data_IF_065737290819
#
_entry.id   IF_065737290819
#
_cell.length_a   1.000
_cell.length_b   1.000
_cell.length_c   1.000
_cell.angle_alpha   90.00
_cell.angle_beta   90.00
_cell.angle_gamma   90.00
#
_symmetry.space_group_name_H-M   'P 1'
#
loop_
_entity.id
_entity.type
_entity.pdbx_description
1 polymer ?
#
# COMPACT_ATOMS: atom_id res chain seq x y z
N UNK A 1 -15.74 9.96 -0.07
CA UNK A 1 -14.46 9.53 -0.09
C UNK A 1 -14.98 8.17 0.58
N UNK A 2 -14.15 7.59 -0.78
CA UNK A 2 -14.45 6.11 -1.18
C UNK A 2 -12.70 5.60 -0.71
N UNK A 3 -12.86 4.13 -0.72
CA UNK A 3 -11.91 3.50 -0.55
C UNK A 3 -10.75 3.10 -1.55
N UNK A 4 -11.66 3.55 -2.93
CA UNK A 4 -10.77 3.47 -4.44
C UNK A 4 -9.78 5.09 -4.38
N UNK A 5 -10.80 6.10 -4.16
CA UNK A 5 -9.93 7.39 -3.86
C UNK A 5 -9.18 7.68 -2.51
N UNK A 6 -8.86 6.84 -1.76
CA UNK A 6 -7.83 6.40 -0.81
C UNK A 6 -6.30 5.53 -1.29
N UNK A 7 -6.77 4.51 -2.27
CA UNK A 7 -5.71 3.84 -2.66
C UNK A 7 -5.55 4.49 -3.72
N UNK A 8 -5.75 5.46 -4.70
CA UNK A 8 -5.80 6.48 -5.37
C UNK A 8 -4.62 7.05 -4.94
N UNK A 9 -4.75 7.95 -3.80
CA UNK A 9 -4.15 9.02 -2.83
C UNK A 9 -2.37 8.57 -1.91
N UNK A 10 -2.79 7.42 -1.97
CA UNK A 10 -1.07 6.18 -0.93
C UNK A 10 -0.87 5.73 -2.12
N UNK A 11 -1.22 5.85 -3.57
CA UNK A 11 -0.56 5.31 -5.16
C UNK A 11 0.09 6.83 -4.62
N UNK A 12 -0.53 7.54 -5.31
CA UNK A 12 0.45 9.28 -5.74
C UNK A 12 1.26 9.67 -4.68
N UNK A 13 1.08 9.27 -3.17
CA UNK A 13 1.97 9.56 -2.49
C UNK A 13 3.00 8.70 -2.71
N UNK A 14 3.39 7.42 -2.90
CA UNK A 14 4.32 5.94 -3.00
C UNK A 14 5.19 6.57 -3.93
N UNK A 15 4.67 6.79 -4.86
CA UNK A 15 5.32 7.21 -6.47
C UNK A 15 6.16 8.49 -6.26
N UNK A 16 5.63 9.79 -5.16
CA UNK A 16 6.41 10.18 -4.89
C UNK A 16 7.40 10.37 -3.98
N UNK A 17 7.46 9.53 -2.90
CA UNK A 17 8.25 8.73 -1.96
C UNK A 17 9.55 7.99 -2.88
N UNK A 18 9.14 6.99 -3.92
CA UNK A 18 10.13 6.52 -4.68
C UNK A 18 10.78 6.77 -6.17
N UNK A 19 9.96 8.18 -6.41
CA UNK A 19 10.32 8.73 -7.84
C UNK A 19 11.50 8.99 -7.90
N UNK A 20 12.61 8.72 -7.19
CA UNK A 20 14.05 8.99 -7.36
C UNK A 20 14.87 7.42 -7.30
N UNK A 21 14.01 6.83 -6.50
CA UNK A 21 14.55 5.36 -6.42
C UNK A 21 14.41 4.27 -7.28
N UNK A 22 16.18 3.94 -8.01
CA UNK A 22 16.30 3.40 -9.25
C UNK A 22 16.71 2.21 -8.33
N UNK A 23 15.33 1.03 -9.12
CA UNK A 23 15.40 -0.41 -9.03
C UNK A 23 15.85 -0.93 -10.01
N UNK A 24 16.71 -2.44 -9.90
CA UNK A 24 17.09 -3.00 -11.39
C UNK A 24 15.64 -4.18 -11.74
N UNK A 25 15.57 -3.85 -13.01
CA UNK A 25 14.28 -4.66 -14.35
C UNK A 25 15.38 -5.97 -14.00
N UNK A 26 14.08 -7.22 -14.19
CA UNK A 26 14.58 -8.66 -14.95
C UNK A 26 14.93 -8.16 -16.15
N UNK A 27 16.14 -8.05 -16.73
CA UNK A 27 16.70 -8.76 -18.44
C UNK A 27 16.00 -9.77 -18.73
N UNK A 28 15.08 -9.39 -19.48
CA UNK A 28 14.12 -10.57 -20.47
C UNK A 28 15.22 -11.14 -21.98
N UNK A 29 16.28 -10.40 -22.32
CA UNK A 29 16.87 -11.19 -23.52
C UNK A 29 18.45 -10.82 -22.95
N UNK A 30 19.38 -11.71 -23.79
CA UNK A 30 21.05 -11.68 -23.11
C UNK A 30 21.59 -10.16 -24.30
N UNK A 31 20.86 -9.45 -24.73
CA UNK A 31 21.48 -8.63 -25.38
C UNK A 31 20.90 -7.32 -25.18
N UNK A 32 19.83 -7.31 -24.23
CA UNK A 32 19.35 -5.73 -23.19
C UNK A 32 20.70 -5.41 -22.36
N UNK A 33 20.78 -4.64 -21.66
CA UNK A 33 21.69 -3.95 -21.10
C UNK A 33 20.65 -3.64 -19.80
N UNK A 34 21.36 -3.65 -18.55
CA UNK A 34 20.35 -3.63 -17.37
C UNK A 34 19.75 -2.33 -16.90
N UNK A 35 18.53 -2.43 -17.31
CA UNK A 35 17.42 -1.32 -16.80
C UNK A 35 17.35 -0.94 -15.63
N UNK A 36 17.05 0.64 -14.99
CA UNK A 36 16.94 1.17 -13.37
C UNK A 36 15.77 1.40 -13.93
N UNK A 37 14.99 1.36 -12.93
CA UNK A 37 13.77 2.58 -12.64
C UNK A 37 12.46 2.34 -11.58
N UNK A 38 12.11 3.20 -10.94
CA UNK A 38 11.11 3.37 -9.61
C UNK A 38 10.53 1.96 -9.91
N UNK A 39 9.74 1.67 -9.05
CA UNK A 39 8.59 0.27 -8.58
C UNK A 39 7.47 0.85 -9.19
N UNK A 40 6.94 0.19 -9.86
CA UNK A 40 5.59 0.38 -10.35
C UNK A 40 4.34 0.76 -9.08
N UNK A 41 3.66 1.63 -9.03
CA UNK A 41 2.43 0.98 -8.22
C UNK A 41 1.15 0.69 -8.57
N UNK A 42 0.82 -0.31 -7.65
CA UNK A 42 -0.57 -0.59 -8.12
C UNK A 42 -1.36 -1.22 -6.87
N UNK A 43 -3.01 -0.92 -7.23
CA UNK A 43 -4.23 -0.99 -6.35
C UNK A 43 -4.84 -2.50 -6.48
N UNK A 44 -4.79 -3.14 -5.19
CA UNK A 44 -5.57 -4.36 -5.05
C UNK A 44 -4.60 -5.53 -5.83
N UNK A 45 -4.76 -5.68 -7.01
CA UNK A 45 -3.94 -6.42 -7.70
C UNK A 45 -2.95 -6.49 -8.54
N UNK A 46 -1.90 -6.97 -9.16
CA UNK A 46 -0.91 -6.92 -10.19
C UNK A 46 -1.56 -7.22 -11.65
N UNK A 47 -1.83 -6.47 -12.54
CA UNK A 47 -2.48 -6.52 -13.87
C UNK A 47 -1.87 -7.87 -14.41
N UNK A 48 -2.36 -8.36 -15.54
CA UNK A 48 -1.27 -9.56 -15.53
C UNK A 48 -1.02 -10.46 -15.01
N UNK A 49 -1.29 -11.57 -14.16
CA UNK A 49 -0.44 -11.98 -12.85
C UNK A 49 0.41 -13.15 -13.26
N UNK A 50 0.06 -13.80 -14.88
CA UNK A 50 0.95 -14.77 -15.65
C UNK A 50 2.30 -14.38 -16.09
N UNK A 51 2.82 -12.73 -15.91
CA UNK A 51 3.87 -12.23 -16.30
C UNK A 51 4.48 -11.21 -15.01
N UNK A 52 4.09 -11.59 -13.62
CA UNK A 52 4.05 -10.94 -12.37
C UNK A 52 5.73 -10.76 -12.56
N UNK A 53 7.02 -11.75 -12.80
CA UNK A 53 8.30 -11.86 -12.81
C UNK A 53 8.84 -10.71 -13.51
N UNK A 54 8.48 -10.50 -14.59
CA UNK A 54 8.45 -9.01 -15.62
C UNK A 54 7.69 -7.97 -15.10
N UNK A 55 7.32 -7.74 -14.42
CA UNK A 55 7.38 -6.31 -13.66
C UNK A 55 7.93 -5.81 -12.68
N UNK A 56 8.91 -6.38 -12.13
CA UNK A 56 9.71 -6.22 -10.66
C UNK A 56 10.45 -4.85 -11.49
N UNK A 57 10.53 -4.19 -10.78
CA UNK A 57 10.25 -3.67 -9.58
C UNK A 57 8.42 -3.46 -9.26
N UNK A 58 7.93 -4.11 -8.19
CA UNK A 58 6.34 -3.27 -7.67
C UNK A 58 6.13 -3.32 -6.55
N UNK A 59 5.27 -2.70 -6.21
CA UNK A 59 4.27 -2.21 -5.52
C UNK A 59 3.05 -2.37 -5.19
N UNK A 60 1.96 -3.24 -4.66
CA UNK A 60 0.82 -3.58 -4.43
C UNK A 60 0.42 -3.36 -3.22
N UNK A 61 -0.44 -2.23 -3.18
CA UNK A 61 -1.26 -2.03 -2.19
C UNK A 61 -2.98 -2.43 -2.23
N UNK A 62 -2.87 -3.02 -1.29
CA UNK A 62 -4.50 -4.34 -1.13
C UNK A 62 -5.09 -4.08 0.28
N UNK A 63 -6.06 -3.60 0.47
CA UNK A 63 -7.05 -3.83 1.15
C UNK A 63 -7.75 -4.95 1.89
N UNK A 64 -7.14 -5.15 2.97
CA UNK A 64 -7.05 -6.77 3.32
C UNK A 64 -8.26 -6.58 4.11
N UNK A 65 -8.54 -5.56 4.92
CA UNK A 65 -9.77 -5.11 6.17
C UNK A 65 -10.42 -4.43 6.00
N UNK A 66 -11.58 -4.11 6.30
CA UNK A 66 -12.09 -3.01 6.52
C UNK A 66 -13.31 -2.58 7.40
N UNK A 67 -13.34 -2.09 8.74
CA UNK A 67 -14.34 -1.57 9.15
C UNK A 67 -14.94 -0.54 9.37
N UNK A 68 -16.25 -0.45 9.40
CA UNK A 68 -17.15 1.01 9.41
C UNK A 68 -18.45 0.53 11.10
N UNK A 69 -17.95 1.11 12.16
CA UNK A 69 -18.80 1.20 13.37
C UNK A 69 -19.18 2.72 13.69
N UNK A 70 -20.34 2.68 14.10
CA UNK A 70 -20.75 3.97 14.41
C UNK A 70 -22.62 3.34 15.60
N UNK A 71 -22.55 4.30 16.23
CA UNK A 71 -24.03 4.57 17.06
C UNK A 71 -24.99 5.22 16.41
N UNK A 72 -26.59 5.12 16.47
CA UNK A 72 -27.15 5.93 16.31
C UNK A 72 -27.31 6.89 16.57
N UNK A 73 -27.19 8.08 15.35
CA UNK A 73 -27.16 9.61 15.08
C UNK A 73 -25.78 9.97 15.28
N UNK A 74 -24.77 8.71 15.60
CA UNK A 74 -23.06 9.57 15.81
C UNK A 74 -22.39 9.19 13.85
N UNK A 75 -22.04 9.97 13.49
CA UNK A 75 -20.69 9.75 12.29
C UNK A 75 -20.17 8.44 12.57
N UNK A 76 -20.04 7.56 11.68
CA UNK A 76 -19.31 6.35 11.40
C UNK A 76 -17.78 6.43 11.30
N UNK A 77 -17.17 6.04 12.55
CA UNK A 77 -15.96 6.05 12.24
C UNK A 77 -15.35 4.77 11.68
N UNK A 78 -14.70 4.90 10.63
CA UNK A 78 -14.08 3.81 9.49
C UNK A 78 -12.85 3.55 9.26
N UNK A 79 -12.39 2.34 9.40
CA UNK A 79 -10.93 2.37 9.39
C UNK A 79 -10.43 0.82 8.34
N UNK A 80 -9.15 1.02 7.70
CA UNK A 80 -8.75 -0.25 6.85
C UNK A 80 -7.75 -0.59 6.99
N UNK A 81 -7.07 -1.82 7.07
CA UNK A 81 -5.85 -2.14 7.29
C UNK A 81 -5.18 -2.68 5.57
N UNK A 82 -4.38 -1.94 5.12
CA UNK A 82 -3.42 -1.98 4.18
C UNK A 82 -2.40 -2.94 4.14
N UNK A 83 -2.19 -3.71 2.93
CA UNK A 83 -0.98 -4.79 2.90
C UNK A 83 -0.67 -4.32 2.12
N UNK A 84 0.91 -3.57 2.08
CA UNK A 84 1.48 -3.15 0.91
C UNK A 84 2.93 -4.18 0.36
N UNK A 85 2.72 -5.29 -0.55
CA UNK A 85 3.13 -6.23 -0.63
C UNK A 85 4.13 -5.52 -2.15
N UNK A 86 6.08 -5.65 -1.58
CA UNK A 86 7.06 -5.12 -2.26
C UNK A 86 7.69 -6.39 -2.98
N UNK A 87 8.22 -6.33 -4.17
CA UNK A 87 8.41 -7.09 -5.02
C UNK A 87 9.99 -6.68 -6.01
N UNK A 88 11.00 -6.81 -5.53
CA UNK A 88 12.70 -6.52 -6.23
C UNK A 88 13.05 -7.59 -6.78
N UNK A 89 14.21 -7.34 -7.30
CA UNK A 89 14.75 -8.53 -8.50
C UNK A 89 16.50 -7.47 -8.11
N UNK A 90 17.08 -9.18 -7.89
CA UNK A 90 18.87 -8.87 -8.04
C UNK A 90 19.31 -10.15 -8.35
N UNK A 91 20.27 -9.70 -9.18
CA UNK A 91 20.99 -11.18 -9.03
C UNK A 91 22.31 -11.09 -8.10
N UNK A 92 22.21 -10.28 -7.11
CA UNK A 92 23.40 -10.41 -6.21
C UNK A 92 22.57 -10.79 -4.63
N UNK A 93 22.36 -11.99 -3.93
CA UNK A 93 21.60 -12.11 -3.05
C UNK A 93 21.42 -11.56 -1.76
N UNK A 94 22.56 -11.13 -1.65
CA UNK A 94 22.87 -9.59 -0.25
C UNK A 94 22.59 -8.77 -0.42
N UNK A 95 22.62 -8.41 -1.80
CA UNK A 95 21.85 -6.92 -2.00
C UNK A 95 20.85 -6.51 -2.14
N UNK A 96 19.87 -7.81 -3.06
CA UNK A 96 18.70 -7.99 -2.83
C UNK A 96 17.58 -7.67 -1.74
N UNK A 97 18.05 -8.50 -0.34
CA UNK A 97 17.62 -8.46 1.01
C UNK A 97 17.67 -7.08 1.28
N UNK A 98 18.84 -6.44 1.59
CA UNK A 98 19.17 -4.86 1.84
C UNK A 98 18.08 -3.97 1.07
N UNK A 99 18.13 -4.47 -0.49
CA UNK A 99 17.44 -3.49 -0.97
C UNK A 99 15.91 -3.09 -1.00
N UNK A 100 15.73 -4.60 -0.31
CA UNK A 100 13.89 -4.69 0.38
C UNK A 100 13.34 -3.75 1.50
N UNK A 101 14.56 -4.51 2.60
CA UNK A 101 14.47 -3.16 3.79
C UNK A 101 14.92 -2.02 3.60
N UNK A 102 16.11 -1.52 2.74
CA UNK A 102 15.71 -0.02 2.10
C UNK A 102 14.30 0.68 1.77
N UNK A 103 13.69 -0.07 1.04
CA UNK A 103 12.60 0.27 0.66
C UNK A 103 11.52 0.38 2.22
N UNK A 104 11.39 -0.33 2.52
CA UNK A 104 10.27 -0.16 3.96
C UNK A 104 10.64 0.73 4.64
N UNK A 105 11.94 0.76 5.42
CA UNK A 105 12.39 2.00 5.84
C UNK A 105 12.03 3.54 5.10
N UNK A 106 12.38 3.46 3.90
CA UNK A 106 11.69 4.84 3.55
C UNK A 106 10.59 4.89 3.24
N UNK A 107 9.61 3.89 3.20
CA UNK A 107 8.00 4.35 3.12
C UNK A 107 8.06 3.98 4.53
N UNK A 108 8.26 4.09 5.63
CA UNK A 108 7.84 3.84 7.14
C UNK A 108 8.07 5.25 7.39
N UNK A 109 9.16 5.52 7.09
CA UNK A 109 9.60 7.15 7.42
C UNK A 109 9.11 7.98 7.17
N UNK A 110 8.67 8.23 5.51
CA UNK A 110 8.04 9.00 4.86
C UNK A 110 6.25 9.16 5.11
N UNK A 111 5.83 7.56 5.86
CA UNK A 111 4.63 7.75 6.41
C UNK A 111 4.19 7.92 7.53
N UNK A 112 4.94 8.05 8.73
CA UNK A 112 4.90 8.39 9.92
C UNK A 112 5.10 10.30 9.83
N UNK A 113 6.05 10.67 8.52
CA UNK A 113 6.44 12.46 8.84
C UNK A 113 5.18 13.04 8.72
N UNK A 114 4.78 12.26 7.09
CA UNK A 114 3.38 12.82 6.69
C UNK A 114 2.10 12.57 7.29
N UNK A 115 2.21 11.46 8.45
CA UNK A 115 0.69 11.13 9.28
C UNK A 115 -0.16 10.87 8.48
N UNK A 116 -0.55 10.59 7.47
CA UNK A 116 -1.72 10.57 6.51
C UNK A 116 -1.28 10.71 4.96
N UNK A 117 -2.04 10.61 3.91
CA UNK A 117 -2.35 10.64 2.49
C UNK A 117 -3.84 11.31 2.01
N UNK A 118 -3.48 11.62 1.12
CA UNK A 118 -4.21 13.19 -0.07
C UNK A 118 -5.49 14.46 1.38
N UNK A 119 -4.45 14.60 2.13
CA UNK A 119 -4.99 15.66 3.57
C UNK A 119 -6.13 15.01 4.34
N UNK A 120 -6.75 13.65 4.10
CA UNK A 120 -7.59 13.27 4.50
C UNK A 120 -7.77 12.00 4.98
N UNK A 121 -7.07 11.02 4.66
CA UNK A 121 -6.85 9.90 4.72
C UNK A 121 -5.57 9.84 6.07
N UNK A 122 -6.30 9.43 7.60
CA UNK A 122 -5.29 9.10 8.18
C UNK A 122 -4.65 7.93 8.74
N UNK A 123 -2.79 7.96 8.60
CA UNK A 123 -2.45 6.65 9.45
C UNK A 123 -2.76 6.69 10.61
N UNK A 124 -2.93 5.63 11.83
CA UNK A 124 -3.65 5.13 12.58
C UNK A 124 -1.93 5.08 13.57
N UNK A 125 -1.47 6.10 13.84
CA UNK A 125 -0.34 5.80 14.93
C UNK A 125 -0.34 5.08 15.87
N UNK A 126 -1.64 4.78 17.03
CA UNK A 126 -1.75 3.95 17.91
C UNK A 126 -1.46 2.51 17.46
N UNK A 127 -1.55 1.58 16.16
CA UNK A 127 -1.64 0.84 15.59
C UNK A 127 -0.52 0.56 14.87
N UNK A 128 0.34 -0.97 15.26
CA UNK A 128 1.75 -0.98 14.74
C UNK A 128 1.22 -1.01 13.12
N UNK A 129 2.76 -0.37 12.70
CA UNK A 129 3.40 -0.94 11.79
C UNK A 129 4.14 -2.66 11.22
N UNK A 130 3.82 -3.74 10.57
CA UNK A 130 3.77 -4.54 10.55
C UNK A 130 4.90 -4.73 9.41
N UNK A 131 6.12 -5.34 9.24
CA UNK A 131 7.17 -5.66 8.02
C UNK A 131 7.43 -6.82 8.28
N UNK A 132 7.06 -7.87 7.00
CA UNK A 132 7.20 -8.94 6.71
C UNK A 132 8.01 -9.38 5.86
N UNK A 133 9.21 -10.09 6.20
CA UNK A 133 9.82 -10.66 5.01
C UNK A 133 9.64 -12.06 4.77
N UNK A 134 9.15 -12.36 3.08
CA UNK A 134 8.57 -13.56 2.88
C UNK A 134 10.24 -14.33 3.07
N UNK A 135 10.37 -15.32 3.87
CA UNK A 135 10.93 -16.24 4.33
C UNK A 135 12.26 -17.35 3.29
N UNK A 136 11.08 -17.46 1.72
CA UNK A 136 11.15 -18.26 1.21
C UNK A 136 12.24 -18.09 0.37
N UNK A 137 13.22 -18.97 -0.43
CA UNK A 137 14.32 -18.40 -1.20
C UNK A 137 14.35 -19.00 -2.55
N UNK A 138 13.53 -17.23 -2.73
CA UNK A 138 12.95 -16.91 -4.16
C UNK A 138 14.04 -16.34 -5.15
N UNK A 139 15.21 -16.45 -4.76
CA UNK A 139 16.42 -15.57 -5.58
C UNK A 139 16.31 -15.90 -7.20
N UNK A 140 16.15 -14.73 -8.11
CA UNK A 140 16.55 -13.46 -7.74
C UNK A 140 15.25 -12.67 -7.23
N UNK A 141 14.20 -13.31 -7.30
CA UNK A 141 13.32 -12.18 -6.41
C UNK A 141 13.22 -12.31 -5.29
N UNK A 142 12.98 -11.17 -4.42
CA UNK A 142 13.08 -10.95 -3.06
C UNK A 142 11.37 -10.19 -3.06
N UNK A 143 10.67 -10.57 -2.29
CA UNK A 143 9.54 -10.05 -1.21
C UNK A 143 9.27 -10.04 0.00
N UNK A 144 8.53 -9.07 0.04
CA UNK A 144 7.80 -8.76 1.86
C UNK A 144 6.71 -7.85 1.66
N UNK A 145 6.37 -8.10 2.92
CA UNK A 145 5.18 -6.93 2.66
C UNK A 145 5.11 -5.80 4.12
N UNK A 146 4.19 -4.76 4.21
CA UNK A 146 4.03 -3.73 5.32
C UNK A 146 2.51 -3.74 5.26
N UNK A 147 2.10 -3.57 6.87
CA UNK A 147 0.83 -3.65 7.27
C UNK A 147 0.86 -2.70 7.31
N UNK A 148 -0.24 -1.49 7.48
CA UNK A 148 -0.88 -0.28 7.93
C UNK A 148 -2.25 0.25 8.28
N UNK A 149 -2.55 0.58 9.03
CA UNK A 149 -3.81 0.81 9.74
C UNK A 149 -3.99 2.48 9.50
N UNK A 150 -5.43 2.55 8.63
CA UNK A 150 -5.87 3.99 8.27
C UNK A 150 -7.11 3.86 8.58
N UNK A 151 -7.14 5.77 8.86
CA UNK A 151 -8.77 6.01 9.26
C UNK A 151 -9.17 7.01 7.90
N UNK A 152 -10.31 5.98 7.70
CA UNK A 152 -10.97 7.25 6.17
C UNK A 152 -11.65 7.98 6.88
N UNK A 153 -12.14 9.02 6.13
CA UNK A 153 -13.41 9.85 6.73
C UNK A 153 -14.80 9.73 7.18
N UNK A 154 -15.14 9.80 8.10
CA UNK A 154 -16.21 9.53 8.73
C UNK A 154 -17.28 9.86 7.64
N UNK A 155 -18.36 8.90 7.81
CA UNK A 155 -19.84 9.25 7.32
C UNK A 155 -20.76 9.64 8.07
N UNK A 156 -21.39 10.96 7.92
CA UNK A 156 -22.62 11.43 8.52
C UNK A 156 -23.83 10.60 7.96
N UNK A 157 -23.98 10.38 9.16
CA UNK A 157 -25.52 9.84 9.47
C UNK A 157 -26.60 10.69 9.12
N UNK A 158 -27.30 11.00 8.27
CA UNK A 158 -28.66 11.52 7.91
C UNK A 158 -29.61 10.71 8.26
N UNK A 159 -30.38 11.34 9.43
CA UNK A 159 -31.71 10.41 9.91
C UNK A 159 -32.40 10.58 8.86
N UNK A 160 -32.68 9.19 8.12
CA UNK A 160 -33.51 8.98 7.15
C UNK A 160 -35.14 9.96 8.17
N UNK A 161 -35.56 10.61 7.29
CA UNK A 161 -37.24 11.51 7.37
C UNK A 161 -38.28 10.22 7.62
N UNK A 162 -37.84 8.86 7.46
CA UNK A 162 -38.92 7.97 7.65
C UNK A 162 -39.09 7.34 9.94
N UNK A 163 -37.87 8.03 10.00
CA UNK A 163 -37.27 7.48 11.83
C UNK A 163 -38.30 8.59 12.80
N UNK A 164 -39.45 9.22 12.17
CA UNK A 164 -40.10 9.92 13.02
C UNK A 164 -40.67 9.33 14.32
N UNK A 165 -40.55 9.35 15.54
CA UNK A 165 -41.28 8.40 16.43
C UNK A 165 -42.59 8.99 16.79
N UNK A 166 -43.21 10.01 15.97
CA UNK A 166 -44.40 10.46 16.45
C UNK A 166 -44.93 9.33 15.43
N UNK A 167 -44.81 8.61 14.44
CA UNK A 167 -45.97 8.19 13.67
C UNK A 167 -46.08 6.80 14.63
N UNK A 168 -47.62 6.71 14.73
CA UNK A 168 -47.85 5.69 15.58
C UNK A 168 -48.12 4.01 14.83
#
# INVERSE_FOLDING_TARGET
>A
MTRNEFLDELKDFMEDVFADTLLPTKIQNIRETASYRPPDIYSMRLPDSKSATKKVPYIINRIVTSQSIGKPGEPRDRTCVVDSIFAVYSEDEMEGSRMLLQLFDRLEFNLIQAGGVGNTFELIRSEPIDILIYPEDTAPYYMGEMITTWRLPPIEQEMPILWNPTYP
#
